data_IF_772257592105
#
_entry.id   IF_772257592105
#
_cell.length_a   1.000
_cell.length_b   1.000
_cell.length_c   1.000
_cell.angle_alpha   90.00
_cell.angle_beta   90.00
_cell.angle_gamma   90.00
#
_symmetry.space_group_name_H-M   'P 1'
#
loop_
_entity.id
_entity.type
_entity.pdbx_description
1 polymer ?
#
# COMPACT_ATOMS: atom_id res chain seq x y z
N UNK A 1 16.89 23.11 6.00
CA UNK A 1 15.87 22.35 6.93
C UNK A 1 14.57 23.12 6.46
N UNK A 2 13.74 23.07 5.88
CA UNK A 2 12.25 23.45 5.97
C UNK A 2 11.62 23.74 7.26
N UNK A 3 11.67 25.05 7.54
CA UNK A 3 10.82 25.29 8.72
C UNK A 3 9.50 24.80 8.91
N UNK A 4 8.97 23.63 10.01
CA UNK A 4 7.52 23.09 10.00
C UNK A 4 7.08 24.18 9.78
N UNK A 5 6.88 24.92 9.79
CA UNK A 5 5.87 26.25 9.78
C UNK A 5 5.49 26.12 7.48
N UNK A 6 6.28 25.86 7.14
CA UNK A 6 6.42 25.99 5.58
C UNK A 6 5.72 24.56 4.97
N UNK A 7 5.56 23.72 6.09
CA UNK A 7 4.49 22.45 5.67
C UNK A 7 3.36 22.78 5.79
N UNK A 8 2.88 22.39 4.41
CA UNK A 8 1.13 22.40 4.62
C UNK A 8 0.51 21.15 4.39
N UNK A 9 0.99 19.89 4.14
CA UNK A 9 0.42 18.80 3.64
C UNK A 9 0.94 17.75 4.95
N UNK A 10 0.54 16.81 5.66
CA UNK A 10 1.08 15.75 6.11
C UNK A 10 0.61 14.39 5.85
N UNK A 11 1.48 13.49 5.19
CA UNK A 11 1.35 11.80 5.00
C UNK A 11 1.77 11.13 6.18
N UNK A 12 0.24 10.98 6.87
CA UNK A 12 0.20 9.95 7.97
C UNK A 12 0.63 8.66 8.01
N UNK A 13 1.24 7.82 7.99
CA UNK A 13 1.09 6.64 8.67
C UNK A 13 0.64 6.10 9.74
N UNK A 14 -0.19 4.86 9.49
CA UNK A 14 -1.29 4.29 10.66
C UNK A 14 -1.00 3.40 11.32
N UNK A 15 -0.85 2.48 11.07
CA UNK A 15 0.02 1.29 12.10
C UNK A 15 1.29 1.33 12.84
N UNK A 16 0.98 1.97 14.27
CA UNK A 16 2.22 2.04 14.95
C UNK A 16 2.56 3.72 15.21
N UNK A 17 1.37 4.61 14.27
CA UNK A 17 1.91 6.01 14.12
C UNK A 17 0.48 6.75 14.93
N UNK A 18 -0.63 6.42 14.40
CA UNK A 18 -2.09 6.46 14.65
C UNK A 18 -2.28 5.66 15.74
N UNK A 19 -2.55 4.72 15.52
CA UNK A 19 -2.64 3.55 16.04
C UNK A 19 -2.13 2.16 16.15
N UNK A 20 -2.19 1.34 17.13
CA UNK A 20 -1.68 -0.19 17.07
C UNK A 20 -3.18 -1.17 17.43
N UNK A 21 -3.36 -2.07 16.45
CA UNK A 21 -4.78 -2.80 15.55
C UNK A 21 -5.44 -2.03 16.20
N UNK A 22 -6.52 -2.00 16.97
CA UNK A 22 -7.92 -0.95 17.68
C UNK A 22 -7.63 -0.15 18.71
N UNK A 23 -6.64 0.19 19.17
CA UNK A 23 -6.06 1.35 20.14
C UNK A 23 -5.66 2.35 19.76
N UNK A 24 -6.06 3.39 19.14
CA UNK A 24 -5.47 4.47 19.18
C UNK A 24 -4.51 4.93 20.48
N UNK A 25 -3.20 5.34 19.43
CA UNK A 25 -2.06 6.11 20.24
C UNK A 25 -2.28 7.40 20.96
N UNK A 26 -1.94 6.89 22.19
CA UNK A 26 -1.88 8.35 23.42
C UNK A 26 -1.35 10.03 22.43
N UNK A 27 -2.56 10.94 22.17
CA UNK A 27 -1.96 12.11 21.69
C UNK A 27 -2.08 12.44 20.35
N UNK A 28 -2.60 11.00 19.22
CA UNK A 28 -2.93 11.02 18.21
C UNK A 28 -4.38 12.00 17.44
N UNK A 29 -5.46 12.02 18.69
CA UNK A 29 -6.39 13.28 18.63
C UNK A 29 -6.08 14.34 18.37
N UNK A 30 -5.07 14.53 19.47
CA UNK A 30 -4.75 15.57 19.90
C UNK A 30 -4.03 16.53 18.93
N UNK A 31 -3.37 15.62 18.00
CA UNK A 31 -2.28 16.20 17.12
C UNK A 31 -3.23 16.24 15.51
N UNK A 32 -4.03 15.24 15.16
CA UNK A 32 -5.05 15.67 14.32
C UNK A 32 -6.10 17.20 14.20
N UNK A 33 -6.42 17.24 15.56
CA UNK A 33 -7.07 18.53 15.97
C UNK A 33 -6.13 19.86 15.69
N UNK A 34 -4.77 19.51 16.36
CA UNK A 34 -3.68 20.67 15.90
C UNK A 34 -3.29 20.83 15.03
N UNK A 35 -3.42 20.02 13.76
CA UNK A 35 -3.60 20.13 12.38
C UNK A 35 -4.03 20.54 11.88
N UNK A 36 -5.67 20.46 11.83
CA UNK A 36 -7.02 21.16 11.65
C UNK A 36 -6.53 22.58 12.00
N UNK A 37 -6.56 22.38 13.05
CA UNK A 37 -6.75 24.14 13.55
C UNK A 37 -5.50 25.37 12.89
N UNK A 38 -4.35 24.68 12.73
CA UNK A 38 -3.13 25.39 11.82
C UNK A 38 -3.38 25.05 10.62
N UNK A 39 -4.60 25.18 10.17
CA UNK A 39 -5.45 24.73 8.63
C UNK A 39 -4.30 24.24 8.07
N UNK A 40 -3.53 22.81 8.38
CA UNK A 40 -2.89 22.08 7.65
C UNK A 40 -3.21 20.93 7.15
N UNK A 41 -2.95 20.27 5.68
CA UNK A 41 -4.25 19.25 5.42
C UNK A 41 -3.25 17.82 5.29
N UNK A 42 -3.94 16.80 5.25
CA UNK A 42 -3.29 15.60 5.79
C UNK A 42 -3.96 14.74 5.05
N UNK A 43 -3.44 13.22 5.11
CA UNK A 43 -3.65 12.03 4.10
C UNK A 43 -3.29 11.15 5.41
N UNK A 44 -4.45 9.87 5.43
CA UNK A 44 -3.82 8.39 6.10
C UNK A 44 -3.11 7.66 5.48
N UNK A 45 -1.85 6.69 5.20
CA UNK A 45 -1.22 6.06 4.21
C UNK A 45 -0.58 5.06 4.77
N UNK A 46 -0.92 4.04 4.29
CA UNK A 46 -0.68 2.18 4.92
C UNK A 46 -0.24 1.80 3.67
N UNK A 47 0.29 0.57 4.00
CA UNK A 47 1.08 -0.23 3.69
C UNK A 47 0.15 -1.66 3.26
N UNK A 48 -0.27 -1.76 4.25
CA UNK A 48 -1.23 -2.93 4.53
C UNK A 48 -2.57 -3.02 3.92
N UNK A 49 -2.39 -3.68 2.15
CA UNK A 49 -3.49 -3.74 1.34
C UNK A 49 -4.15 -4.46 1.85
N UNK A 50 -4.18 -5.58 3.04
CA UNK A 50 -5.66 -6.83 3.19
C UNK A 50 -7.19 -5.95 3.29
N UNK A 51 -7.06 -4.30 3.07
CA UNK A 51 -8.23 -3.86 3.64
C UNK A 51 -8.35 -2.66 2.24
N UNK A 52 -9.44 -2.43 2.26
CA UNK A 52 -9.72 -1.03 1.16
C UNK A 52 -10.33 0.05 1.86
N UNK A 53 -10.15 1.48 1.02
CA UNK A 53 -10.26 2.64 1.63
C UNK A 53 -11.43 2.96 2.86
N UNK A 54 -12.71 1.66 2.01
CA UNK A 54 -13.60 1.86 3.19
C UNK A 54 -13.57 1.15 4.09
N UNK A 55 -12.90 -0.14 4.32
CA UNK A 55 -12.97 -0.82 5.92
C UNK A 55 -12.21 0.32 6.21
N UNK A 56 -10.66 0.64 5.94
CA UNK A 56 -10.01 1.82 7.07
C UNK A 56 -10.74 2.74 7.51
N UNK A 57 -11.68 3.55 6.38
CA UNK A 57 -12.76 4.83 6.78
C UNK A 57 -13.35 4.28 7.89
N UNK A 58 -13.95 3.07 8.24
CA UNK A 58 -15.16 2.24 8.99
C UNK A 58 -14.13 2.00 10.74
N UNK A 59 -13.23 1.68 10.20
CA UNK A 59 -12.13 1.04 11.38
C UNK A 59 -11.53 2.73 12.32
N UNK A 60 -11.13 3.80 11.25
CA UNK A 60 -10.55 5.13 11.85
C UNK A 60 -11.98 5.61 12.60
N UNK A 61 -13.11 5.94 11.79
CA UNK A 61 -14.58 6.11 12.63
C UNK A 61 -14.97 5.20 13.96
N UNK A 62 -14.59 4.11 13.99
CA UNK A 62 -14.95 3.30 15.34
C UNK A 62 -13.86 3.73 16.37
N UNK A 63 -12.90 4.01 15.97
CA UNK A 63 -11.41 4.71 16.73
C UNK A 63 -12.10 6.33 17.68
N UNK A 64 -12.93 6.88 16.73
CA UNK A 64 -13.64 8.22 17.06
C UNK A 64 -12.69 8.96 15.65
N UNK A 65 -12.18 8.81 15.29
CA UNK A 65 -11.78 9.57 13.98
C UNK A 65 -12.24 9.82 12.66
N UNK A 66 -13.24 10.90 12.45
CA UNK A 66 -14.01 11.19 11.17
C UNK A 66 -13.23 11.90 10.36
N UNK A 67 -13.28 10.89 8.73
CA UNK A 67 -12.56 11.15 7.76
C UNK A 67 -13.27 11.05 6.29
N UNK A 68 -13.03 11.48 5.41
CA UNK A 68 -13.36 10.98 4.27
C UNK A 68 -12.82 10.04 3.92
N UNK A 69 -12.94 9.48 3.04
CA UNK A 69 -11.74 7.86 2.71
C UNK A 69 -11.35 8.02 1.14
N UNK A 70 -11.74 9.46 0.48
CA UNK A 70 -10.43 9.90 -0.47
C UNK A 70 -8.91 10.50 0.46
N UNK A 71 -9.16 10.85 1.74
CA UNK A 71 -7.75 10.96 2.73
C UNK A 71 -7.30 9.68 3.05
N UNK A 72 -7.95 8.71 2.69
CA UNK A 72 -7.04 7.15 2.69
C UNK A 72 -6.15 6.78 1.99
N UNK A 73 -4.73 6.47 1.42
CA UNK A 73 -4.39 5.67 0.72
C UNK A 73 -3.93 4.38 1.28
N UNK A 74 -4.13 3.44 0.99
CA UNK A 74 -3.17 2.07 0.76
C UNK A 74 -2.20 1.66 -0.33
N UNK A 75 -1.37 0.91 -0.29
CA UNK A 75 -0.32 0.56 -1.19
C UNK A 75 -1.69 -0.29 -2.43
N UNK A 76 -2.37 -0.38 -2.16
CA UNK A 76 -3.23 -1.86 -3.07
C UNK A 76 -3.98 -0.81 -4.13
N UNK A 77 -4.37 0.50 -3.65
CA UNK A 77 -4.80 1.77 -4.86
C UNK A 77 -3.35 2.42 -5.11
N UNK A 78 -2.48 2.69 -4.71
CA UNK A 78 -1.25 3.14 -5.40
C UNK A 78 -0.45 1.90 -6.73
N UNK A 79 -0.83 0.77 -6.27
CA UNK A 79 -0.63 -0.06 -7.00
C UNK A 79 -1.53 -0.37 -8.06
N UNK A 80 -3.01 -0.24 -8.35
CA UNK A 80 -3.93 -0.06 -8.99
C UNK A 80 -3.70 0.95 -10.00
N UNK A 81 -3.42 1.98 -9.08
CA UNK A 81 -3.21 3.41 -10.20
C UNK A 81 -1.78 3.36 -11.12
N UNK A 82 -0.96 2.97 -10.56
CA UNK A 82 0.56 2.62 -11.17
C UNK A 82 0.24 1.46 -12.59
N UNK A 83 0.11 0.60 -12.13
CA UNK A 83 -0.71 -0.71 -12.93
C UNK A 83 -1.76 0.05 -14.42
N UNK A 84 -2.93 1.30 -13.89
CA UNK A 84 -3.24 1.63 -14.99
C UNK A 84 -2.44 2.76 -15.84
N UNK A 85 -1.55 3.83 -14.84
CA UNK A 85 -0.87 4.43 -15.84
C UNK A 85 0.11 3.44 -17.10
N UNK A 86 0.12 2.13 -16.96
CA UNK A 86 1.55 1.25 -17.53
C UNK A 86 0.94 1.12 -19.36
N UNK A 87 1.57 1.45 -20.26
CA UNK A 87 0.75 1.10 -21.71
C UNK A 87 0.31 2.13 -22.13
N UNK A 88 -0.72 1.58 -22.95
CA UNK A 88 -2.06 2.65 -23.15
C UNK A 88 -2.97 3.04 -21.98
N UNK A 89 -2.82 2.70 -20.70
CA UNK A 89 -3.84 3.76 -19.90
C UNK A 89 -4.82 2.29 -20.13
N UNK A 90 -4.77 1.74 -20.18
CA UNK A 90 -6.33 0.75 -20.27
C UNK A 90 -6.02 -0.33 -19.03
N UNK A 91 -7.10 -0.90 -18.74
CA UNK A 91 -7.39 -2.00 -17.56
C UNK A 91 -6.40 -3.19 -17.78
N UNK A 92 -5.91 -3.70 -17.10
CA UNK A 92 -5.05 -5.10 -17.04
C UNK A 92 -5.62 -5.93 -16.61
N UNK A 93 -5.04 -7.31 -17.10
CA UNK A 93 -5.75 -8.73 -16.79
C UNK A 93 -4.69 -9.13 -15.35
N UNK A 94 -5.20 -9.14 -14.59
CA UNK A 94 -4.04 -9.79 -13.36
C UNK A 94 -4.59 -11.01 -12.40
N UNK A 95 -3.77 -11.59 -11.88
CA UNK A 95 -3.71 -12.70 -11.22
C UNK A 95 -3.28 -12.08 -9.98
N UNK A 96 -4.42 -12.04 -9.24
CA UNK A 96 -4.28 -11.85 -8.01
C UNK A 96 -4.00 -12.57 -6.32
N UNK A 97 -2.89 -12.66 -5.99
CA UNK A 97 -2.62 -12.99 -4.69
C UNK A 97 -3.05 -12.21 -3.60
N UNK A 98 -4.33 -12.04 -2.94
CA UNK A 98 -4.60 -10.88 -2.49
C UNK A 98 -5.79 -11.07 -1.52
N UNK A 99 -6.91 -10.15 -0.99
CA UNK A 99 -8.22 -10.21 -0.44
C UNK A 99 -9.12 -9.71 -1.51
N UNK A 100 -10.59 -9.76 -1.15
CA UNK A 100 -11.82 -9.24 -1.58
C UNK A 100 -11.74 -7.53 -1.75
N UNK A 101 -10.92 -7.43 -0.49
CA UNK A 101 -11.08 -5.53 -0.26
C UNK A 101 -9.70 -5.36 -1.38
N UNK A 102 -8.22 -5.99 -1.52
CA UNK A 102 -7.80 -6.01 -2.81
C UNK A 102 -8.31 -6.04 -4.27
N UNK A 103 -9.02 -6.85 -4.18
CA UNK A 103 -9.63 -7.34 -5.70
C UNK A 103 -10.74 -6.26 -5.89
N UNK A 104 -11.37 -6.00 -5.18
CA UNK A 104 -12.07 -4.90 -5.41
C UNK A 104 -11.17 -3.26 -5.78
N UNK A 105 -9.94 -3.05 -4.79
CA UNK A 105 -9.56 -1.46 -5.45
C UNK A 105 -8.70 -1.94 -6.46
N UNK A 106 -8.46 -3.30 -6.90
CA UNK A 106 -8.02 -2.96 -8.68
C UNK A 106 -9.15 -2.77 -9.59
N UNK A 107 -10.31 -3.74 -9.09
CA UNK A 107 -11.39 -3.24 -10.09
C UNK A 107 -12.11 -2.21 -10.08
N UNK A 108 -11.53 -1.23 -9.19
CA UNK A 108 -12.33 0.21 -8.88
C UNK A 108 -11.29 0.97 -9.79
N UNK A 109 -10.33 0.63 -10.56
CA UNK A 109 -9.05 1.65 -11.49
C UNK A 109 -9.34 0.58 -12.73
N UNK A 110 -10.10 -0.18 -12.99
CA UNK A 110 -10.65 -0.58 -14.43
C UNK A 110 -9.67 -2.11 -14.54
N UNK A 111 -9.17 -2.63 -13.80
CA UNK A 111 -8.73 -3.99 -13.96
C UNK A 111 -9.64 -4.86 -13.76
N UNK A 112 -9.21 -6.07 -14.29
CA UNK A 112 -9.75 -7.75 -14.74
C UNK A 112 -9.37 -8.33 -13.81
N UNK A 113 -9.53 -9.00 -12.80
CA UNK A 113 -9.02 -10.23 -12.02
C UNK A 113 -9.37 -11.89 -12.56
N UNK A 114 -8.43 -12.49 -12.69
CA UNK A 114 -8.53 -13.57 -14.11
C UNK A 114 -8.34 -14.65 -12.77
N UNK A 115 -8.24 -14.49 -11.56
CA UNK A 115 -7.72 -15.60 -10.44
C UNK A 115 -8.63 -17.30 -10.75
N UNK A 116 -10.07 -16.93 -11.46
CA UNK A 116 -11.26 -17.63 -11.53
C UNK A 116 -10.80 -18.03 -13.24
N UNK A 117 -10.25 -18.11 -13.95
CA UNK A 117 -10.55 -18.08 -15.06
C UNK A 117 -9.76 -20.02 -15.47
N UNK A 118 -10.38 -20.82 -16.28
CA UNK A 118 -9.56 -22.15 -16.26
C UNK A 118 -8.77 -22.14 -17.02
N UNK A 119 -7.61 -23.12 -16.72
CA UNK A 119 -6.14 -23.06 -17.52
C UNK A 119 -5.34 -21.19 -17.56
N UNK A 120 -5.27 -20.60 -16.49
CA UNK A 120 -4.67 -19.70 -16.61
C UNK A 120 -2.88 -19.91 -16.10
N UNK A 121 -2.69 -20.88 -15.95
CA UNK A 121 -1.05 -21.21 -16.11
C UNK A 121 -0.87 -22.01 -17.49
N UNK A 122 -1.52 -22.34 -17.77
CA UNK A 122 -1.53 -22.58 -19.84
C UNK A 122 -1.41 -21.25 -20.40
N UNK A 123 -2.19 -20.19 -20.22
CA UNK A 123 -2.11 -18.93 -21.05
C UNK A 123 -1.35 -17.62 -20.50
N UNK A 124 0.20 -17.93 -20.07
CA UNK A 124 0.70 -16.99 -19.17
C UNK A 124 0.62 -15.65 -20.06
N UNK A 125 0.22 -15.44 -21.48
CA UNK A 125 0.14 -14.74 -22.70
C UNK A 125 -1.03 -13.64 -22.02
N UNK A 126 -2.25 -14.29 -21.54
CA UNK A 126 -3.54 -13.86 -21.86
C UNK A 126 -3.45 -12.88 -20.19
N UNK A 127 -2.17 -12.91 -18.82
CA UNK A 127 -1.64 -12.33 -17.98
C UNK A 127 -0.83 -10.96 -18.28
N UNK A 128 -1.99 -9.92 -18.22
CA UNK A 128 -0.58 -8.60 -18.03
C UNK A 128 0.24 -8.50 -16.98
N UNK A 129 -0.46 -8.71 -15.80
CA UNK A 129 0.30 -8.55 -14.42
C UNK A 129 0.26 -9.78 -13.32
N UNK A 130 1.08 -10.29 -12.51
CA UNK A 130 0.96 -10.92 -11.02
C UNK A 130 0.83 -9.82 -9.95
N UNK A 131 -0.03 -9.53 -9.20
CA UNK A 131 0.17 -8.72 -7.80
C UNK A 131 -0.32 -9.66 -7.10
N UNK A 132 0.85 -9.41 -5.99
CA UNK A 132 1.21 -9.86 -4.59
C UNK A 132 0.72 -8.98 -3.77
N UNK A 133 -0.11 -8.82 -2.74
CA UNK A 133 -0.76 -8.09 -1.30
C UNK A 133 -0.97 -8.90 -0.82
N UNK A 134 -1.22 -8.14 0.39
CA UNK A 134 -1.09 -9.10 1.73
C UNK A 134 -2.59 -9.60 2.06
N UNK A 135 -2.72 -11.02 1.21
CA UNK A 135 -3.26 -12.27 1.31
C UNK A 135 -3.73 -12.78 2.44
N UNK A 136 -4.25 -12.82 3.34
CA UNK A 136 -4.50 -13.75 4.36
C UNK A 136 -5.75 -14.63 4.05
N UNK A 137 -6.08 -14.97 2.61
CA UNK A 137 -6.43 -15.79 2.28
C UNK A 137 -5.81 -17.06 1.03
N UNK A 138 -4.30 -16.73 1.41
CA UNK A 138 -3.35 -17.17 0.48
C UNK A 138 -3.60 -19.13 0.59
N UNK A 139 -3.46 -19.16 -0.16
CA UNK A 139 -3.64 -21.32 -0.07
C UNK A 139 -2.41 -22.02 -1.63
N UNK A 140 -2.35 -22.96 -1.06
CA UNK A 140 -1.32 -23.71 -1.79
C UNK A 140 -1.49 -23.33 -3.68
N UNK A 141 -2.75 -23.50 -4.40
CA UNK A 141 -3.02 -23.34 -5.30
C UNK A 141 -2.85 -21.78 -5.89
N UNK A 142 -3.19 -20.99 -4.85
CA UNK A 142 -2.55 -19.46 -5.36
C UNK A 142 -0.81 -19.44 -5.37
N UNK A 143 -0.17 -20.14 -4.62
CA UNK A 143 1.04 -20.42 -5.07
C UNK A 143 1.37 -20.94 -6.12
N UNK A 144 1.16 -22.22 -6.14
CA UNK A 144 1.40 -22.99 -7.74
C UNK A 144 1.20 -22.24 -9.08
N UNK A 145 -0.16 -21.24 -9.71
CA UNK A 145 -0.64 -20.23 -10.07
C UNK A 145 0.78 -19.53 -10.17
N UNK A 146 0.91 -18.88 -9.20
CA UNK A 146 1.77 -17.29 -9.06
C UNK A 146 2.84 -18.10 -9.94
N UNK A 147 3.81 -19.14 -9.51
CA UNK A 147 5.06 -19.43 -9.64
C UNK A 147 5.28 -19.67 -10.80
N UNK A 148 4.16 -20.60 -11.55
CA UNK A 148 4.00 -20.65 -13.00
C UNK A 148 4.28 -19.65 -13.11
N UNK A 149 3.29 -18.53 -13.28
CA UNK A 149 3.16 -17.26 -14.09
C UNK A 149 4.40 -16.61 -14.22
N UNK A 150 5.38 -16.98 -12.80
CA UNK A 150 6.52 -15.74 -12.79
C UNK A 150 7.38 -16.62 -13.88
N UNK A 151 7.32 -18.10 -13.56
CA UNK A 151 8.09 -18.41 -14.55
C UNK A 151 7.85 -18.43 -16.10
N UNK A 152 6.81 -18.14 -16.51
CA UNK A 152 6.49 -17.88 -17.62
C UNK A 152 7.00 -16.22 -17.98
N UNK A 153 7.37 -15.64 -17.47
CA UNK A 153 8.07 -14.64 -17.48
C UNK A 153 6.60 -13.35 -17.39
N UNK A 154 5.43 -13.39 -16.83
CA UNK A 154 4.07 -12.59 -16.55
C UNK A 154 4.85 -11.42 -15.66
N UNK A 155 4.96 -9.96 -15.88
CA UNK A 155 4.98 -8.89 -14.83
C UNK A 155 4.76 -9.07 -13.62
N UNK A 156 5.99 -9.21 -12.59
CA UNK A 156 5.70 -9.40 -11.10
C UNK A 156 5.89 -8.20 -10.28
N UNK A 157 4.05 -7.87 -9.83
CA UNK A 157 4.82 -6.48 -8.94
C UNK A 157 4.20 -6.70 -7.63
N UNK A 158 4.65 -6.21 -6.19
CA UNK A 158 3.98 -5.90 -5.18
C UNK A 158 3.93 -5.07 -4.63
N UNK A 159 2.26 -4.78 -3.87
CA UNK A 159 1.93 -3.84 -3.06
C UNK A 159 3.35 -2.87 -1.83
N UNK A 160 4.02 -3.99 -1.27
CA UNK A 160 4.81 -3.49 -0.05
C UNK A 160 5.56 -4.63 0.09
N UNK A 161 7.02 -4.46 1.00
CA UNK A 161 7.86 -5.39 1.45
C UNK A 161 7.63 -5.65 2.86
N UNK A 162 6.49 -5.71 3.22
CA UNK A 162 6.98 -5.51 4.66
C UNK A 162 6.71 -7.12 4.84
N UNK A 163 7.93 -7.72 5.74
CA UNK A 163 7.89 -9.08 6.36
C UNK A 163 7.16 -9.70 7.13
N UNK A 164 6.54 -8.81 8.06
CA UNK A 164 5.70 -8.73 8.45
C UNK A 164 4.24 -7.47 9.47
N UNK A 165 3.36 -7.77 9.14
CA UNK A 165 2.23 -6.84 10.55
C UNK A 165 2.26 -7.10 11.38
N UNK A 166 2.51 -6.03 12.24
CA UNK A 166 2.65 -6.10 13.77
C UNK A 166 1.27 -6.04 14.76
N UNK A 167 1.35 -6.88 15.87
CA UNK A 167 -0.18 -6.66 16.32
C UNK A 167 -0.19 -7.21 17.73
N UNK A 168 -1.25 -6.38 18.75
CA UNK A 168 -1.18 -6.28 20.07
C UNK A 168 0.18 -7.39 20.82
N UNK A 169 0.02 -6.90 21.74
CA UNK A 169 1.18 -7.56 23.10
C UNK A 169 2.20 -8.69 22.05
N UNK A 170 2.91 -7.19 21.32
CA UNK A 170 4.43 -7.68 20.36
C UNK A 170 4.03 -9.01 19.61
N UNK A 171 3.09 -9.57 19.16
CA UNK A 171 2.87 -10.57 18.57
C UNK A 171 2.77 -10.14 16.90
N UNK A 172 3.38 -10.84 16.11
CA UNK A 172 3.50 -10.77 14.52
C UNK A 172 2.40 -11.63 13.59
N UNK A 173 2.15 -11.02 12.85
CA UNK A 173 2.06 -12.15 11.50
C UNK A 173 2.15 -11.68 10.02
N UNK A 174 2.59 -13.30 8.95
CA UNK A 174 3.73 -13.39 8.10
C UNK A 174 2.80 -11.98 7.20
N UNK A 175 3.64 -11.22 6.29
CA UNK A 175 3.16 -9.82 5.15
C UNK A 175 3.67 -10.62 4.25
N UNK A 176 3.32 -9.66 3.49
CA UNK A 176 3.43 -9.75 1.81
C UNK A 176 4.98 -9.85 1.67
N UNK A 177 5.70 -9.40 2.39
CA UNK A 177 7.41 -9.55 2.16
C UNK A 177 7.84 -10.95 2.64
N UNK A 178 7.02 -11.52 3.92
CA UNK A 178 7.38 -13.27 3.53
C UNK A 178 6.70 -13.41 2.19
N UNK A 179 5.55 -13.73 1.78
CA UNK A 179 5.02 -14.11 0.47
C UNK A 179 6.46 -14.15 -0.54
N UNK A 180 6.75 -12.69 -0.51
CA UNK A 180 7.78 -12.52 -1.76
C UNK A 180 8.76 -13.28 -1.89
N UNK A 181 9.43 -13.71 -0.34
CA UNK A 181 10.43 -14.83 0.12
C UNK A 181 10.39 -15.87 -0.17
N UNK A 182 8.75 -16.34 0.01
CA UNK A 182 8.36 -18.00 -0.47
C UNK A 182 8.80 -17.92 -2.12
N UNK A 183 8.18 -16.87 -2.68
CA UNK A 183 7.62 -17.13 -4.04
C UNK A 183 9.12 -16.82 -4.85
N UNK A 184 10.48 -15.74 -4.35
CA UNK A 184 11.39 -15.79 -4.83
C UNK A 184 12.59 -17.00 -4.37
N UNK A 185 12.27 -18.08 -3.69
CA UNK A 185 13.15 -18.70 -3.04
C UNK A 185 12.91 -20.08 -3.93
N UNK A 186 11.20 -20.20 -4.67
CA UNK A 186 10.88 -20.82 -5.49
C UNK A 186 11.60 -20.94 -7.22
N UNK A 187 11.47 -19.62 -7.40
CA UNK A 187 11.79 -19.02 -8.79
C UNK A 187 12.63 -18.39 -8.78
N UNK A 188 13.44 -17.89 -8.09
CA UNK A 188 14.75 -16.86 -8.40
C UNK A 188 14.49 -15.61 -8.29
N UNK A 189 13.02 -15.23 -8.78
CA UNK A 189 12.46 -13.70 -9.28
C UNK A 189 12.15 -13.04 -7.82
N UNK A 190 11.99 -11.66 -8.36
CA UNK A 190 11.42 -10.59 -7.01
C UNK A 190 10.58 -9.61 -7.87
N UNK A 191 9.46 -9.23 -7.23
CA UNK A 191 8.39 -7.99 -7.70
C UNK A 191 9.13 -7.16 -7.74
N UNK A 192 8.65 -5.85 -8.73
CA UNK A 192 8.19 -4.68 -8.65
C UNK A 192 8.06 -3.96 -7.22
N UNK A 193 8.20 -3.78 -6.25
CA UNK A 193 7.52 -3.06 -4.88
C UNK A 193 7.04 -1.78 -5.59
N UNK A 194 5.84 -1.78 -4.75
CA UNK A 194 5.32 -0.09 -4.97
C UNK A 194 4.91 0.80 -3.95
N UNK A 195 4.60 0.31 -3.03
CA UNK A 195 4.15 0.89 -1.66
C UNK A 195 5.58 1.59 -0.91
N UNK A 196 5.60 2.06 0.15
CA UNK A 196 6.71 2.48 1.09
C UNK A 196 7.42 1.23 1.25
N UNK A 197 8.78 1.18 1.04
CA UNK A 197 9.19 2.45 1.17
C UNK A 197 9.88 3.48 -0.48
N UNK A 198 9.28 2.57 -1.55
CA UNK A 198 9.20 3.36 -2.70
C UNK A 198 9.04 4.46 -3.08
N UNK A 199 9.49 5.15 -4.15
CA UNK A 199 9.30 6.76 -4.50
C UNK A 199 7.84 7.00 -5.26
N UNK A 200 7.59 5.46 -5.32
CA UNK A 200 6.51 5.56 -6.73
C UNK A 200 5.36 6.11 -5.72
N UNK A 201 5.00 6.01 -4.05
CA UNK A 201 4.27 6.20 -3.13
C UNK A 201 4.15 7.84 -3.39
N UNK A 202 5.42 8.55 -2.93
CA UNK A 202 5.44 9.98 -3.01
C UNK A 202 4.82 10.56 -4.31
N UNK A 203 5.31 10.20 -5.57
CA UNK A 203 5.05 11.00 -7.04
C UNK A 203 3.53 10.13 -7.00
N UNK A 204 2.58 9.40 -6.73
CA UNK A 204 1.26 9.20 -6.71
C UNK A 204 0.76 10.54 -6.11
N UNK A 205 0.76 10.54 -4.97
CA UNK A 205 0.47 11.26 -3.85
C UNK A 205 0.58 13.13 -4.10
N UNK A 206 1.96 13.73 -4.34
CA UNK A 206 2.38 14.88 -5.07
C UNK A 206 1.45 14.84 -6.59
N UNK A 207 1.38 14.20 -7.13
CA UNK A 207 0.39 14.31 -8.60
C UNK A 207 -1.49 14.08 -8.18
N UNK A 208 -1.77 13.19 -7.47
CA UNK A 208 -3.12 13.58 -6.61
C UNK A 208 -3.42 14.74 -6.38
N UNK A 209 -2.86 15.47 -5.39
CA UNK A 209 -2.50 16.80 -4.40
C UNK A 209 -2.37 17.78 -5.03
N UNK A 210 -1.69 17.80 -6.39
CA UNK A 210 -1.07 19.04 -6.81
C UNK A 210 -0.26 19.56 -5.76
N UNK A 211 0.67 18.80 -5.08
CA UNK A 211 1.76 19.35 -4.00
C UNK A 211 3.31 19.69 -4.85
N UNK A 212 3.95 20.23 -4.05
CA UNK A 212 5.53 20.25 -4.34
C UNK A 212 5.77 19.56 -2.61
N UNK A 213 7.04 18.89 -3.48
CA UNK A 213 7.88 18.20 -2.53
C UNK A 213 8.36 19.12 -1.71
N UNK A 214 8.47 20.31 -1.43
CA UNK A 214 8.53 21.03 -0.09
C UNK A 214 7.53 21.93 0.75
N UNK A 215 6.55 21.39 0.39
CA UNK A 215 5.33 21.62 1.09
C UNK A 215 4.54 20.48 2.02
N UNK A 216 5.46 19.16 1.56
CA UNK A 216 5.06 17.56 2.13
C UNK A 216 5.86 17.28 3.01
N UNK A 217 5.40 16.57 4.38
CA UNK A 217 5.76 15.59 5.53
C UNK A 217 5.22 14.03 5.22
N UNK A 218 6.33 13.50 5.96
CA UNK A 218 5.95 12.03 6.12
C UNK A 218 6.24 11.92 7.63
N UNK A 219 4.95 11.31 8.19
CA UNK A 219 5.07 11.08 9.51
C UNK A 219 4.93 9.69 9.88
N UNK A 220 5.74 9.24 10.56
CA UNK A 220 5.96 7.96 10.62
C UNK A 220 6.65 7.28 11.74
N UNK A 221 6.40 6.03 11.98
CA UNK A 221 6.83 5.59 13.47
C UNK A 221 8.69 3.97 12.49
N UNK A 222 8.98 4.29 11.73
CA UNK A 222 9.52 3.40 11.05
C UNK A 222 10.80 3.72 10.03
N UNK A 223 12.01 3.65 10.49
CA UNK A 223 12.71 4.27 9.81
C UNK A 223 13.51 3.56 8.75
N UNK A 224 13.27 2.48 8.37
CA UNK A 224 13.59 1.73 7.19
C UNK A 224 12.28 1.57 5.75
N UNK A 225 10.98 2.01 6.44
CA UNK A 225 9.93 2.01 5.12
C UNK A 225 9.59 4.07 5.18
N UNK A 226 9.52 4.65 6.64
CA UNK A 226 8.04 5.94 6.19
C UNK A 226 9.98 7.05 5.95
N UNK A 227 10.63 7.15 7.00
CA UNK A 227 11.50 7.74 7.16
C UNK A 227 12.31 7.63 5.74
N UNK A 228 12.91 6.57 5.00
CA UNK A 228 13.51 5.89 4.33
C UNK A 228 12.91 6.83 2.74
N UNK A 229 11.49 6.16 3.15
CA UNK A 229 11.14 7.35 2.00
C UNK A 229 10.57 8.58 1.94
N UNK A 230 10.28 9.03 2.81
CA UNK A 230 11.21 10.59 3.15
C UNK A 230 12.25 11.01 2.22
N UNK A 231 13.00 10.44 2.89
CA UNK A 231 14.64 10.98 2.52
C UNK A 231 14.63 10.66 1.26
N UNK A 232 14.78 9.46 0.17
CA UNK A 232 14.98 9.01 -1.28
C UNK A 232 14.03 10.02 -2.23
N UNK A 233 12.79 10.01 -1.35
CA UNK A 233 12.15 10.85 -2.18
C UNK A 233 11.97 12.56 -2.27
N UNK A 234 13.20 13.16 -1.59
CA UNK A 234 13.38 14.15 -0.66
C UNK A 234 12.46 15.21 -0.37
N UNK A 235 11.45 14.53 0.88
CA UNK A 235 10.62 15.00 0.97
C UNK A 235 11.17 14.90 2.67
N UNK A 236 10.24 16.24 3.88
CA UNK A 236 10.35 16.00 5.17
C UNK A 236 9.94 15.17 5.49
N UNK A 237 10.48 14.01 6.23
CA UNK A 237 10.62 12.93 7.45
C UNK A 237 10.36 13.46 8.82
N UNK A 238 9.42 13.02 9.45
CA UNK A 238 8.73 13.14 11.02
C UNK A 238 9.17 11.74 12.00
N UNK A 239 9.85 11.47 12.41
CA UNK A 239 9.48 10.14 13.37
C UNK A 239 9.03 10.10 14.50
#
# INVERSE_FOLDING_TARGET
MSELSELKFFILDMDGTIYLENDILKGSLDFLAELEAAAKDYIFLTNNSSKNRADYQQKLKGMGIETAAEKIINSGEITASYLREQGNKKGKRIYLLGTDSLKEEMERFGHQIVNEEEDIREKPEEVDYLVLGFDKTLNYQKLWDAHQLILSGVKYVATHPDLVCPLSGGKTQPDTGAMIELLAASTGKRPLIVGKPEKLTVDYILKRFELKKSELAMVGDRLYTDMRMAHDAGITGIL
#
